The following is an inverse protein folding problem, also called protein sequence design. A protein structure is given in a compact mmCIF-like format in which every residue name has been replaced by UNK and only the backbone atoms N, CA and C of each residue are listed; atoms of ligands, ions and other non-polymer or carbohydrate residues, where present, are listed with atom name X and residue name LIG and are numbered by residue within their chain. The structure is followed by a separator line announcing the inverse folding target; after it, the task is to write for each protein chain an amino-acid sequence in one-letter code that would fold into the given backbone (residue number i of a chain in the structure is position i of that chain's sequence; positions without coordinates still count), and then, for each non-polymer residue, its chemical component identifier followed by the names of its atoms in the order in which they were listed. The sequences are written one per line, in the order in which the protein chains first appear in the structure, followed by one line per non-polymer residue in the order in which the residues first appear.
data_IF_401764600046
#
_entry.id   IF_401764600046
#
_cell.length_a   1.000
_cell.length_b   1.000
_cell.length_c   1.000
_cell.angle_alpha   90.00
_cell.angle_beta   90.00
_cell.angle_gamma   90.00
#
_symmetry.space_group_name_H-M   'P 1'
#
loop_
_entity.id
_entity.type
_entity.pdbx_description
1 polymer ?
#
# COMPACT_ATOMS: atom_id res chain seq x y z
N UNK A 1 21.33 -6.35 15.44
CA UNK A 1 20.51 -5.86 14.94
C UNK A 1 19.52 -4.54 14.82
N UNK A 2 18.77 -4.31 13.63
CA UNK A 2 19.12 -3.00 13.04
C UNK A 2 17.59 -2.56 13.51
N UNK A 3 17.59 -0.93 13.75
CA UNK A 3 16.51 -0.30 13.93
C UNK A 3 16.37 0.46 13.11
N UNK A 4 15.42 0.77 12.36
CA UNK A 4 15.19 1.65 10.92
C UNK A 4 14.02 2.66 11.23
N UNK A 5 14.13 3.75 10.82
CA UNK A 5 13.26 5.24 10.75
C UNK A 5 13.68 5.45 9.46
N UNK A 6 11.99 5.08 8.96
CA UNK A 6 12.01 6.33 7.80
C UNK A 6 10.84 7.19 8.00
N UNK A 7 11.50 8.37 7.49
CA UNK A 7 10.73 9.59 7.49
C UNK A 7 10.25 10.06 5.96
N UNK A 8 9.24 10.58 5.86
CA UNK A 8 8.59 10.60 4.58
C UNK A 8 8.06 11.74 4.58
N UNK A 9 8.76 12.99 3.85
CA UNK A 9 7.55 14.05 3.99
C UNK A 9 6.51 13.99 3.34
N UNK A 10 4.76 14.36 3.59
CA UNK A 10 3.83 14.28 3.12
C UNK A 10 3.97 15.26 1.91
N UNK A 11 4.65 16.37 1.82
CA UNK A 11 3.96 17.23 0.77
C UNK A 11 5.20 16.91 -0.35
N UNK A 12 6.36 15.97 -0.51
CA UNK A 12 7.25 15.52 -1.67
C UNK A 12 6.29 14.75 -2.61
N UNK A 13 6.38 14.59 -3.88
CA UNK A 13 6.07 13.69 -4.92
C UNK A 13 5.71 12.50 -4.58
N UNK A 14 4.09 12.13 -4.22
CA UNK A 14 4.36 10.80 -4.26
C UNK A 14 4.53 9.53 -5.10
N UNK A 15 4.95 9.68 -6.49
CA UNK A 15 5.55 9.02 -6.88
C UNK A 15 6.85 8.60 -6.38
N UNK A 16 7.50 9.80 -5.93
CA UNK A 16 9.14 9.54 -5.36
C UNK A 16 9.19 8.79 -4.15
N UNK A 17 8.35 8.77 -3.27
CA UNK A 17 7.63 7.96 -1.92
C UNK A 17 7.80 6.71 -2.71
N UNK A 18 6.97 6.78 -3.50
CA UNK A 18 6.39 5.15 -3.81
C UNK A 18 7.86 4.64 -4.31
N UNK A 19 8.53 5.18 -5.50
CA UNK A 19 9.33 4.88 -5.85
C UNK A 19 10.68 4.12 -4.64
N UNK A 20 10.83 5.03 -4.12
CA UNK A 20 11.97 5.17 -2.37
C UNK A 20 10.95 3.90 -2.03
N UNK A 21 10.03 3.25 -1.40
CA UNK A 21 9.14 2.42 -0.50
C UNK A 21 9.57 1.45 -1.90
N UNK A 22 9.66 1.29 -3.17
CA UNK A 22 9.69 0.32 -3.54
C UNK A 22 11.04 -0.15 -3.53
N UNK A 23 11.82 0.36 -3.73
CA UNK A 23 13.31 -0.05 -3.38
C UNK A 23 13.58 -0.30 -2.38
N UNK A 24 13.30 0.33 -1.16
CA UNK A 24 13.35 -0.18 0.17
C UNK A 24 12.58 -1.54 0.21
N UNK A 25 11.72 -2.25 0.14
CA UNK A 25 10.65 -3.34 0.12
C UNK A 25 11.61 -4.18 -0.42
N UNK A 26 12.39 -4.05 -1.86
CA UNK A 26 12.96 -4.38 -2.70
C UNK A 26 14.43 -5.19 -2.03
N UNK A 27 14.92 -4.10 -1.37
CA UNK A 27 16.52 -4.21 -0.35
C UNK A 27 16.11 -4.79 0.71
N UNK A 28 15.25 -4.72 1.25
CA UNK A 28 14.38 -5.52 2.80
C UNK A 28 14.52 -7.21 2.20
N UNK A 29 13.59 -7.39 1.31
CA UNK A 29 13.00 -8.64 0.47
C UNK A 29 14.56 -9.52 0.33
N UNK A 30 15.41 -9.07 -0.29
CA UNK A 30 16.99 -9.58 -0.84
C UNK A 30 17.30 -9.65 0.53
N UNK A 31 17.43 -8.95 1.77
CA UNK A 31 18.32 -9.30 2.88
C UNK A 31 17.70 -10.41 3.54
N UNK A 32 16.81 -10.99 3.47
CA UNK A 32 15.69 -11.59 3.73
C UNK A 32 16.05 -12.45 5.13
N UNK A 33 17.29 -13.25 4.78
CA UNK A 33 17.84 -14.79 5.35
C UNK A 33 19.41 -14.23 5.50
N UNK A 34 19.84 -14.11 7.41
CA UNK A 34 21.08 -14.28 7.84
C UNK A 34 20.41 -15.99 8.24
N UNK A 35 22.01 -16.93 7.83
CA UNK A 35 21.97 -18.33 7.86
C UNK A 35 20.81 -19.16 9.05
N UNK A 36 20.14 -18.27 10.17
CA UNK A 36 19.15 -18.36 10.74
C UNK A 36 17.87 -18.35 10.61
N UNK A 37 17.42 -18.10 9.84
CA UNK A 37 16.35 -17.58 8.91
C UNK A 37 15.48 -16.26 9.42
N UNK A 38 16.30 -15.36 10.39
CA UNK A 38 15.69 -14.32 10.76
C UNK A 38 15.92 -12.93 10.33
N UNK A 39 14.94 -12.20 10.12
CA UNK A 39 15.65 -11.03 9.45
C UNK A 39 16.28 -9.98 10.74
N UNK A 40 17.25 -9.70 9.88
CA UNK A 40 18.30 -8.57 10.83
C UNK A 40 17.43 -7.61 11.39
N UNK A 41 16.21 -6.87 10.56
CA UNK A 41 15.49 -5.65 11.21
C UNK A 41 13.89 -6.02 12.57
N UNK A 42 14.42 -5.74 13.41
CA UNK A 42 13.64 -5.77 14.74
C UNK A 42 12.51 -5.08 14.70
N UNK A 43 12.96 -3.50 14.50
CA UNK A 43 11.83 -2.65 14.63
C UNK A 43 12.07 -1.32 13.17
N UNK A 44 10.98 -1.71 12.70
CA UNK A 44 10.62 -0.27 11.50
C UNK A 44 9.84 0.60 12.09
N UNK A 45 10.00 1.90 12.13
CA UNK A 45 9.40 3.16 12.79
C UNK A 45 9.07 3.87 11.04
N UNK A 46 7.97 4.48 10.72
CA UNK A 46 7.83 4.93 9.55
C UNK A 46 6.54 6.23 9.97
N UNK A 47 7.43 7.65 9.60
CA UNK A 47 6.75 8.77 9.84
C UNK A 47 6.35 9.15 8.50
N UNK A 48 5.01 9.64 8.59
CA UNK A 48 4.57 10.53 7.53
C UNK A 48 4.46 11.70 8.11
N UNK A 49 5.70 13.05 7.59
CA UNK A 49 5.37 14.27 8.45
C UNK A 49 4.55 15.30 7.32
N UNK A 50 4.53 16.09 7.82
CA UNK A 50 3.64 17.13 7.13
C UNK A 50 3.84 18.71 8.03
N UNK A 51 4.50 20.02 7.58
CA UNK A 51 4.45 20.97 8.27
C UNK A 51 3.37 21.60 8.72
N UNK A 52 1.94 21.52 7.76
CA UNK A 52 0.70 21.57 7.98
C UNK A 52 0.24 20.45 9.27
N UNK A 53 0.76 19.26 9.71
CA UNK A 53 0.13 18.18 10.36
C UNK A 53 0.64 18.68 11.24
N UNK A 54 1.19 19.67 12.79
CA UNK A 54 1.41 19.65 13.77
C UNK A 54 0.48 19.62 14.95
N UNK A 55 -0.84 19.41 14.45
CA UNK A 55 -1.72 18.84 15.15
C UNK A 55 -2.10 17.25 15.70
N UNK A 56 -1.95 16.74 16.36
CA UNK A 56 -2.29 15.48 16.76
C UNK A 56 -3.51 14.64 15.55
N UNK A 57 -3.25 13.75 15.20
CA UNK A 57 -3.44 12.91 13.87
C UNK A 57 -5.45 13.07 14.18
N UNK A 58 -5.48 12.89 15.44
CA UNK A 58 -6.94 12.18 16.16
C UNK A 58 -7.97 13.33 15.58
N UNK A 59 -7.54 14.51 15.13
CA UNK A 59 -8.85 14.73 14.63
C UNK A 59 -9.09 14.43 12.98
N UNK A 60 -9.10 13.20 12.54
CA UNK A 60 -9.19 12.44 11.48
C UNK A 60 -10.54 13.61 10.07
N UNK A 61 -10.97 14.53 11.29
CA UNK A 61 -12.56 14.70 10.30
C UNK A 61 -11.91 16.10 9.12
N UNK A 62 -10.66 16.56 9.30
CA UNK A 62 -10.36 17.29 8.28
C UNK A 62 -9.37 16.89 6.88
N UNK A 63 -8.75 15.33 6.62
CA UNK A 63 -8.08 15.02 6.09
C UNK A 63 -9.16 14.93 4.04
N UNK A 64 -8.64 15.82 3.54
CA UNK A 64 -9.45 15.88 1.89
C UNK A 64 -8.74 14.63 1.43
N UNK A 65 -10.23 14.02 1.18
CA UNK A 65 -10.12 12.60 -0.24
C UNK A 65 -8.48 12.93 -0.84
N UNK A 66 -8.17 13.95 -1.28
CA UNK A 66 -6.68 13.74 -1.59
C UNK A 66 -5.56 13.22 -1.07
N UNK A 67 -5.84 13.72 0.58
CA UNK A 67 -4.97 13.18 1.39
C UNK A 67 -4.67 12.08 2.00
N UNK A 68 -6.08 11.42 2.11
CA UNK A 68 -6.26 9.65 2.08
C UNK A 68 -5.30 9.17 0.74
N UNK A 69 -5.84 9.58 -0.48
CA UNK A 69 -5.67 8.94 -1.55
C UNK A 69 -3.83 8.67 -1.72
N UNK A 70 -3.59 9.88 -1.69
CA UNK A 70 -1.97 10.15 -1.49
C UNK A 70 -1.34 8.90 -0.45
N UNK A 71 -2.00 9.71 0.80
CA UNK A 71 -1.07 8.72 1.68
C UNK A 71 -1.42 7.07 1.73
N UNK A 72 -2.39 6.80 1.05
CA UNK A 72 -2.63 5.22 0.76
C UNK A 72 -2.15 4.55 0.08
N UNK A 73 -2.01 5.35 -1.42
CA UNK A 73 -0.82 4.94 -2.47
C UNK A 73 0.50 5.47 -2.03
N UNK A 74 1.04 6.30 -1.45
CA UNK A 74 2.40 5.91 -1.00
C UNK A 74 2.72 4.58 -0.24
N UNK A 75 2.21 4.21 0.70
CA UNK A 75 2.06 3.51 2.03
C UNK A 75 1.48 1.96 1.33
N UNK A 76 1.01 1.70 0.26
CA UNK A 76 0.70 0.49 -0.67
C UNK A 76 1.68 -0.19 -0.59
N UNK A 77 3.16 0.22 -1.05
CA UNK A 77 4.29 -0.82 -1.15
C UNK A 77 4.82 -1.77 0.20
N UNK A 78 4.49 -1.18 1.31
CA UNK A 78 4.91 -1.57 2.70
C UNK A 78 4.26 -2.84 3.19
N UNK A 79 3.15 -3.20 2.29
CA UNK A 79 2.44 -4.32 2.19
C UNK A 79 3.16 -5.59 1.84
N UNK A 80 3.92 -5.13 0.77
CA UNK A 80 4.95 -6.37 0.44
C UNK A 80 6.14 -6.85 1.13
N UNK A 81 6.59 -5.78 2.84
CA UNK A 81 7.21 -6.15 3.51
C UNK A 81 7.17 -7.70 4.37
N UNK A 82 8.16 -8.09 4.69
CA UNK A 82 8.42 -9.52 5.37
C UNK A 82 7.99 -8.71 6.38
N UNK A 83 7.83 -10.20 7.62
CA UNK A 83 6.80 -9.90 8.44
C UNK A 83 8.12 -9.39 9.53
N UNK A 84 7.90 -8.40 10.23
CA UNK A 84 8.69 -7.33 11.60
C UNK A 84 8.40 -7.51 11.98
N UNK A 85 9.45 -7.69 13.75
CA UNK A 85 8.87 -7.81 14.87
C UNK A 85 7.79 -6.84 15.26
N UNK A 86 8.36 -5.30 15.04
CA UNK A 86 7.54 -4.49 15.66
C UNK A 86 7.57 -3.17 14.52
N UNK A 87 6.57 -2.97 14.33
CA UNK A 87 6.33 -2.02 13.33
C UNK A 87 5.03 -0.69 14.12
N UNK A 88 5.58 0.45 13.49
CA UNK A 88 5.11 1.74 14.64
C UNK A 88 5.00 3.04 13.15
N UNK A 89 3.82 3.03 12.57
CA UNK A 89 3.86 3.84 11.68
C UNK A 89 2.62 5.16 12.46
N UNK A 90 3.35 6.34 11.89
CA UNK A 90 2.56 7.53 12.74
C UNK A 90 2.45 8.84 11.61
N UNK A 91 1.57 9.37 11.54
CA UNK A 91 1.44 10.65 10.66
C UNK A 91 0.66 10.36 9.74
N UNK A 92 -0.60 8.97 9.68
CA UNK A 92 -1.58 8.55 9.13
C UNK A 92 -2.81 8.48 9.67
N UNK A 93 -4.39 8.45 9.21
CA UNK A 93 -5.30 7.71 9.84
C UNK A 93 -4.96 6.42 10.77
N UNK A 94 -5.63 6.52 11.92
CA UNK A 94 -5.09 5.49 12.96
C UNK A 94 -5.64 3.89 12.54
N UNK A 95 -6.91 4.25 11.78
CA UNK A 95 -7.12 2.83 11.20
C UNK A 95 -6.68 2.52 10.13
N UNK A 96 -5.56 3.44 9.34
CA UNK A 96 -4.79 2.58 8.02
C UNK A 96 -3.55 2.02 8.57
N UNK A 97 -3.03 3.31 9.85
CA UNK A 97 -2.00 2.77 10.09
C UNK A 97 -2.03 1.14 11.14
N UNK A 98 -3.41 0.99 11.91
CA UNK A 98 -3.40 -0.04 12.10
C UNK A 98 -3.47 -1.59 11.25
N UNK A 99 -4.15 -1.13 10.48
CA UNK A 99 -3.86 -2.24 8.82
C UNK A 99 -3.03 -2.29 8.44
N UNK A 100 -1.85 -1.44 8.63
CA UNK A 100 -0.69 -1.70 8.12
C UNK A 100 0.35 -2.38 8.60
N UNK A 101 -0.22 -1.95 10.03
CA UNK A 101 0.69 -2.38 11.43
C UNK A 101 0.70 -4.20 11.13
N UNK A 102 -0.84 -4.47 11.44
CA UNK A 102 -0.87 -5.76 11.60
C UNK A 102 -0.65 -6.54 10.06
N UNK A 103 -0.57 -6.00 8.88
CA UNK A 103 -0.37 -6.83 7.95
C UNK A 103 1.41 -6.75 8.02
N UNK A 104 1.93 -6.18 8.24
CA UNK A 104 3.68 -5.96 8.18
C UNK A 104 4.06 -7.35 9.22
N UNK A 105 3.44 -6.91 10.91
CA UNK A 105 3.77 -8.07 11.86
C UNK A 105 3.12 -9.41 11.76
N UNK A 106 2.02 -9.26 10.75
CA UNK A 106 1.82 -11.21 10.80
C UNK A 106 1.99 -11.36 9.57
N UNK A 107 2.94 -10.64 8.49
CA UNK A 107 3.26 -11.49 7.52
C UNK A 107 1.96 -11.55 6.63
N UNK A 108 0.50 -10.59 6.41
CA UNK A 108 -0.14 -10.97 5.81
C UNK A 108 -0.54 -10.46 4.51
N UNK A 109 0.01 -9.81 4.27
CA UNK A 109 0.74 -8.38 2.76
C UNK A 109 -0.23 -9.12 1.70
N UNK A 110 -0.09 -10.69 1.53
CA UNK A 110 -1.28 -11.11 0.32
C UNK A 110 -2.57 -10.84 0.51
N UNK A 111 -3.06 -10.60 1.61
CA UNK A 111 -4.70 -10.85 2.13
C UNK A 111 -5.42 -9.54 2.04
N UNK A 112 -4.99 -8.46 1.29
CA UNK A 112 -5.26 -7.22 1.11
C UNK A 112 -5.63 -7.33 -0.24
N UNK A 113 -6.91 -7.28 -0.56
CA UNK A 113 -7.64 -7.02 -1.82
C UNK A 113 -7.18 -5.97 -3.09
N UNK A 114 -7.32 -6.55 -4.09
CA UNK A 114 -6.46 -5.02 -4.94
C UNK A 114 -7.65 -4.62 -5.85
N UNK A 115 -7.71 -3.22 -5.85
CA UNK A 115 -8.53 -2.43 -6.43
C UNK A 115 -8.11 -2.55 -7.89
N UNK A 116 -9.10 -2.65 -8.81
CA UNK A 116 -8.50 -2.42 -10.07
C UNK A 116 -9.69 -1.33 -10.98
N UNK A 117 -8.54 0.14 -10.92
CA UNK A 117 -9.17 1.27 -11.24
C UNK A 117 -9.80 1.23 -12.59
N UNK A 118 -10.49 1.92 -13.05
CA UNK A 118 -11.03 1.82 -14.64
C UNK A 118 -10.64 2.97 -15.18
N UNK A 119 -10.08 2.82 -16.66
CA UNK A 119 -8.86 3.65 -17.28
C UNK A 119 -9.71 5.09 -17.91
N UNK A 120 -9.49 6.36 -17.02
CA UNK A 120 -10.05 7.17 -17.36
C UNK A 120 -9.75 8.08 -19.04
N UNK A 121 -10.31 7.81 -19.89
CA UNK A 121 -10.30 8.44 -21.50
C UNK A 121 -9.89 10.36 -21.17
N UNK A 122 -8.90 10.36 -21.60
CA UNK A 122 -8.18 11.73 -22.09
C UNK A 122 -8.38 12.51 -23.27
N UNK A 123 -8.92 13.29 -23.28
CA UNK A 123 -9.26 13.81 -24.76
C UNK A 123 -8.22 15.01 -24.43
N UNK A 124 -6.68 14.70 -25.37
CA UNK A 124 -5.61 15.65 -25.78
C UNK A 124 -5.68 16.07 -26.99
N UNK A 125 -5.68 17.31 -27.16
CA UNK A 125 -5.88 18.50 -27.75
C UNK A 125 -4.44 18.44 -28.53
N UNK A 126 -3.78 18.57 -29.39
CA UNK A 126 -1.98 18.30 -30.08
C UNK A 126 -2.44 18.72 -31.35
N UNK A 127 -2.64 19.89 -32.10
CA UNK A 127 -2.73 20.13 -33.36
C UNK A 127 -3.90 19.43 -34.13
N UNK A 128 -5.18 19.80 -34.42
CA UNK A 128 -6.17 18.98 -35.67
C UNK A 128 -6.84 18.36 -35.33
N UNK A 129 -5.75 17.00 -35.06
CA UNK A 129 -7.02 15.66 -34.81
C UNK A 129 -7.20 15.54 -33.34
N UNK A 130 -8.03 14.98 -32.49
CA UNK A 130 -8.84 15.23 -31.32
C UNK A 130 -8.51 13.13 -31.24
N UNK A 131 -7.32 12.70 -30.49
CA UNK A 131 -7.32 10.98 -30.44
C UNK A 131 -7.92 11.17 -28.91
N UNK A 132 -8.81 10.02 -28.18
CA UNK A 132 -8.96 9.28 -26.83
C UNK A 132 -7.56 8.67 -26.42
N UNK A 133 -7.02 8.84 -25.40
CA UNK A 133 -6.07 8.32 -24.71
C UNK A 133 -6.93 7.31 -23.17
N UNK A 134 -7.36 6.31 -23.20
CA UNK A 134 -7.10 5.95 -21.48
C UNK A 134 -6.19 5.53 -20.85
N UNK A 135 -6.16 6.51 -19.81
CA UNK A 135 -4.96 6.53 -18.86
C UNK A 135 -5.33 6.68 -17.32
N UNK A 136 -4.95 5.83 -16.96
CA UNK A 136 -4.83 5.43 -15.13
C UNK A 136 -3.86 6.61 -14.84
N UNK A 137 -4.77 7.57 -13.79
CA UNK A 137 -4.28 8.62 -12.63
C UNK A 137 -2.84 7.87 -12.19
N UNK A 138 -2.23 8.69 -12.11
CA UNK A 138 -0.73 8.42 -11.57
C UNK A 138 -0.74 7.67 -9.85
N UNK A 139 -1.82 8.55 -9.19
CA UNK A 139 -2.21 8.32 -7.77
C UNK A 139 -3.13 7.98 -7.08
N UNK A 140 -3.43 6.66 -7.83
CA UNK A 140 -5.07 5.81 -7.48
C UNK A 140 -3.94 4.29 -6.40
N UNK A 141 -4.87 4.10 -5.54
CA UNK A 141 -4.25 3.53 -4.36
C UNK A 141 -4.41 2.19 -4.46
N UNK A 142 -3.84 1.47 -4.64
CA UNK A 142 -4.20 -0.59 -5.53
C UNK A 142 -5.05 -0.87 -4.64
N UNK A 143 -4.92 -0.74 -3.04
CA UNK A 143 -5.47 -1.45 -2.06
C UNK A 143 -6.57 -1.17 -1.59
N UNK A 144 -7.76 -2.26 -1.42
CA UNK A 144 -9.12 -2.40 -0.66
C UNK A 144 -8.68 -2.83 0.45
N UNK A 145 -8.58 -2.17 1.61
CA UNK A 145 -8.85 -2.36 3.14
C UNK A 145 -10.39 -2.78 3.88
N UNK A 146 -11.36 -3.11 3.04
CA UNK A 146 -12.23 -2.78 3.50
C UNK A 146 -12.43 -4.34 4.09
N UNK A 147 -12.67 -5.35 3.36
CA UNK A 147 -12.60 -6.82 3.63
C UNK A 147 -11.16 -7.16 4.97
N UNK A 148 -10.18 -6.50 4.71
CA UNK A 148 -8.46 -6.92 5.37
C UNK A 148 -9.26 -6.28 7.41
N UNK A 149 -10.25 -5.11 7.09
CA UNK A 149 -10.16 -4.34 8.38
C UNK A 149 -11.38 -4.93 9.19
N UNK A 150 -12.36 -5.57 8.48
CA UNK A 150 -13.13 -6.12 8.92
C UNK A 150 -13.03 -7.51 9.65
N UNK A 151 -12.02 -8.30 9.23
CA UNK A 151 -11.31 -9.60 9.72
C UNK A 151 -10.57 -9.14 11.17
N UNK A 152 -10.11 -7.92 10.65
CA UNK A 152 -8.75 -7.87 11.52
C UNK A 152 -10.08 -6.68 13.16
N UNK A 153 -11.35 -6.58 13.07
CA UNK A 153 -11.82 -5.87 14.02
C UNK A 153 -11.70 -4.68 13.93
N UNK A 154 -10.73 -3.64 12.49
CA UNK A 154 -10.38 -2.59 12.60
C UNK A 154 -11.70 -1.53 12.05
N UNK A 155 -11.94 -0.62 13.14
CA UNK A 155 -13.07 0.02 12.63
C UNK A 155 -12.92 1.75 11.53
N UNK A 156 -13.33 1.10 9.96
CA UNK A 156 -13.38 1.83 8.93
C UNK A 156 -14.29 3.15 9.02
N UNK A 157 -13.44 4.50 8.62
CA UNK A 157 -14.61 5.36 9.01
C UNK A 157 -15.38 5.26 7.44
N UNK A 158 -16.41 6.17 7.86
CA UNK A 158 -18.22 6.12 7.04
C UNK A 158 -17.29 6.58 5.17
N UNK A 159 -16.80 7.84 5.24
CA UNK A 159 -16.09 8.11 3.84
C UNK A 159 -15.18 7.38 3.25
N UNK A 160 -14.27 6.58 3.83
CA UNK A 160 -13.58 5.11 3.53
C UNK A 160 -14.34 4.25 2.26
N UNK A 161 -15.70 3.95 3.25
CA UNK A 161 -16.99 3.04 2.99
C UNK A 161 -17.58 3.40 1.62
N UNK A 162 -17.64 4.86 1.99
CA UNK A 162 -18.23 5.51 0.72
C UNK A 162 -17.29 5.51 -0.55
N UNK A 163 -16.02 5.82 -0.43
CA UNK A 163 -15.01 5.97 -1.37
C UNK A 163 -14.77 4.52 -2.28
N UNK A 164 -14.76 3.27 -1.62
CA UNK A 164 -14.75 2.08 -2.48
C UNK A 164 -16.34 1.70 -2.63
N UNK A 165 -17.50 2.01 -2.70
CA UNK A 165 -18.48 2.31 -3.49
C UNK A 165 -18.55 2.86 -4.63
N UNK A 166 -18.13 4.20 -4.23
CA UNK A 166 -18.55 5.22 -5.71
C UNK A 166 -17.84 4.85 -6.55
N UNK A 167 -16.56 4.17 -6.84
CA UNK A 167 -15.37 3.55 -7.74
C UNK A 167 -16.03 3.22 -8.75
N UNK A 168 -17.26 2.12 -8.73
CA UNK A 168 -17.46 1.22 -9.35
C UNK A 168 -16.54 0.18 -9.41
N UNK A 169 -15.44 -0.39 -8.68
CA UNK A 169 -14.20 -1.01 -8.83
C UNK A 169 -14.65 -2.37 -9.37
N UNK A 170 -14.06 -2.58 -10.50
CA UNK A 170 -13.88 -4.21 -10.70
C UNK A 170 -13.07 -5.00 -9.89
N UNK A 171 -13.31 -5.76 -8.77
CA UNK A 171 -12.18 -6.56 -8.27
C UNK A 171 -11.35 -7.42 -9.62
N UNK A 172 -9.67 -7.20 -9.45
CA UNK A 172 -9.16 -7.70 -9.97
C UNK A 172 -9.28 -9.36 -9.49
N UNK A 173 -9.67 -10.28 -9.94
CA UNK A 173 -10.57 -11.97 -9.57
C UNK A 173 -8.35 -12.42 -9.66
N UNK A 174 -8.01 -12.50 -8.42
CA UNK A 174 -6.94 -13.04 -8.91
C UNK A 174 -6.71 -14.81 -9.51
N UNK A 175 -5.77 -14.06 -10.57
CA UNK A 175 -5.70 -15.24 -11.45
C UNK A 175 -4.53 -16.26 -10.10
N UNK A 176 -4.63 -16.95 -10.36
CA UNK A 176 -4.43 -18.46 -10.05
C UNK A 176 -3.79 -19.17 -11.04
N UNK A 177 -2.58 -18.76 -11.09
CA UNK A 177 -1.69 -19.24 -11.97
C UNK A 177 -0.99 -20.45 -11.56
N UNK A 178 -2.07 -21.38 -11.45
CA UNK A 178 -1.78 -23.34 -11.06
C UNK A 178 -0.08 -23.27 -11.98
N UNK A 179 0.98 -23.15 -11.18
CA UNK A 179 2.28 -23.86 -12.24
C UNK A 179 2.12 -25.37 -11.97
N UNK A 180 2.23 -25.99 -13.28
CA UNK A 180 2.01 -26.86 -13.23
C UNK A 180 3.35 -27.94 -12.75
N UNK A 181 2.53 -28.40 -11.44
CA UNK A 181 4.05 -29.43 -10.91
C UNK A 181 4.08 -30.25 -11.76
N UNK A 182 5.72 -30.18 -12.14
CA UNK A 182 6.45 -31.23 -12.82
C UNK A 182 6.31 -32.13 -12.10
N UNK A 183 5.99 -33.21 -12.89
CA UNK A 183 5.88 -34.89 -12.31
C UNK A 183 7.09 -35.29 -12.22
N UNK A 184 7.68 -35.63 -10.92
CA UNK A 184 9.19 -36.21 -11.03
C UNK A 184 9.08 -37.61 -11.43
N UNK A 185 9.76 -37.59 -12.74
CA UNK A 185 9.95 -38.98 -13.52
C UNK A 185 10.99 -39.84 -12.07
N UNK A 186 10.44 -40.41 -11.00
CA UNK A 186 11.22 -41.64 -10.70
C UNK A 186 12.21 -42.30 -11.72
N UNK A 187 13.61 -42.62 -12.15
CA UNK A 187 14.18 -43.55 -12.65
C UNK A 187 14.33 -44.89 -11.87
N UNK A 188 14.43 -45.76 -12.24
CA UNK A 188 14.33 -47.27 -11.55
C UNK A 188 15.75 -47.62 -12.05
#
# INVERSE_FOLDING_TARGET
MRNIQLVLNARHNPEEHEKYLRSFVKTMNAHDEDESGKLALKRLEIRLWSPEMNEPYDRLSTLTRNDLDRNMYILENLIDLPKIDSVEISGIPVWLSQCLKTCIEGGHGSAVSKLCWPMKTVKRTKTRAAYQRSVRLTIEPISDWTEYAEEHGIALPQRYRVFCTNHNFAYARPTFVRRPVAAAREQV
#
